data_IF_656655915124
#
_entry.id   IF_656655915124
#
_cell.length_a   1.000
_cell.length_b   1.000
_cell.length_c   1.000
_cell.angle_alpha   90.00
_cell.angle_beta   90.00
_cell.angle_gamma   90.00
#
_symmetry.space_group_name_H-M   'P 1'
#
loop_
_entity.id
_entity.type
_entity.pdbx_description
1 polymer ?
#
# COMPACT_ATOMS: atom_id res chain seq x y z
N UNK A 1 -3.50 -7.39 13.01
CA UNK A 1 -3.56 -6.32 12.68
C UNK A 1 -4.27 -5.46 14.37
N UNK A 2 -3.60 -4.73 14.61
CA UNK A 2 -4.23 -3.81 15.83
C UNK A 2 -5.26 -2.85 15.44
N UNK A 3 -6.37 -3.72 15.80
CA UNK A 3 -7.79 -2.01 16.21
C UNK A 3 -7.43 -1.44 16.96
N UNK A 4 -8.40 -0.30 16.87
CA UNK A 4 -8.41 0.87 17.75
C UNK A 4 -8.64 0.70 19.24
N UNK A 5 -9.72 -0.66 19.36
CA UNK A 5 -10.13 -0.60 20.70
C UNK A 5 -9.05 -1.66 21.48
N UNK A 6 -8.15 -1.47 20.65
CA UNK A 6 -6.95 -2.76 21.54
C UNK A 6 -6.96 -3.93 20.87
N UNK A 7 -8.25 -4.40 20.39
CA UNK A 7 -8.81 -6.01 19.55
C UNK A 7 -7.62 -6.17 18.61
N UNK A 8 -7.39 -7.88 18.36
CA UNK A 8 -6.43 -8.08 17.15
C UNK A 8 -7.78 -8.74 15.94
N UNK A 9 -6.94 -8.45 14.84
CA UNK A 9 -8.05 -8.97 13.46
C UNK A 9 -6.56 -9.61 12.83
N UNK A 10 -7.08 -10.97 12.26
CA UNK A 10 -5.94 -10.88 11.17
C UNK A 10 -6.15 -10.39 9.49
N UNK A 11 -5.50 -9.50 9.28
CA UNK A 11 -5.52 -9.19 8.10
C UNK A 11 -6.56 -9.95 6.99
N UNK A 12 -6.19 -10.31 6.57
CA UNK A 12 -7.53 -11.58 6.03
C UNK A 12 -9.09 -11.02 6.07
N UNK A 13 -9.10 -10.51 7.67
CA UNK A 13 -10.61 -10.69 8.25
C UNK A 13 -10.83 -8.94 8.47
N UNK A 14 -9.89 -7.97 8.07
CA UNK A 14 -10.13 -6.40 8.48
C UNK A 14 -11.09 -6.20 7.09
N UNK A 15 -12.14 -5.70 7.54
CA UNK A 15 -13.27 -4.90 6.62
C UNK A 15 -13.15 -3.44 6.34
N UNK A 16 -13.86 -3.23 5.55
CA UNK A 16 -14.54 -1.66 5.25
C UNK A 16 -14.79 -0.62 6.35
N UNK A 17 -14.25 0.00 6.75
CA UNK A 17 -15.05 0.40 8.28
C UNK A 17 -14.72 0.46 9.54
N UNK A 18 -13.92 -1.33 9.53
CA UNK A 18 -13.08 -1.12 10.97
C UNK A 18 -12.00 -0.17 10.86
N UNK A 19 -11.77 0.58 12.49
CA UNK A 19 -10.57 0.92 12.81
C UNK A 19 -9.55 0.63 13.27
N UNK A 20 -8.39 0.72 12.88
CA UNK A 20 -7.23 0.25 12.78
C UNK A 20 -6.10 1.59 13.99
N UNK A 21 -5.50 0.99 14.62
CA UNK A 21 -4.14 2.02 14.86
C UNK A 21 -3.45 2.20 14.06
N UNK A 22 -3.15 3.65 13.96
CA UNK A 22 -2.20 4.19 12.86
C UNK A 22 -1.35 5.11 13.65
N UNK A 23 0.16 4.74 13.47
CA UNK A 23 1.28 5.70 13.88
C UNK A 23 1.57 6.97 13.08
N UNK A 24 2.06 8.24 13.31
CA UNK A 24 2.85 9.18 12.39
C UNK A 24 3.86 9.05 12.93
N UNK A 25 5.48 8.52 12.25
CA UNK A 25 6.49 8.28 12.78
C UNK A 25 7.03 9.61 12.37
N UNK A 26 6.80 10.79 12.30
CA UNK A 26 7.39 11.96 12.79
C UNK A 26 7.29 12.56 14.07
N UNK A 27 5.54 12.17 14.23
CA UNK A 27 5.64 12.98 15.53
C UNK A 27 5.29 11.86 16.49
N UNK A 28 5.27 10.79 16.05
CA UNK A 28 5.21 9.45 17.55
C UNK A 28 3.79 9.17 17.68
N UNK A 29 2.53 10.44 17.13
CA UNK A 29 1.36 10.35 17.41
C UNK A 29 0.61 9.42 17.07
N UNK A 30 0.11 8.60 17.56
CA UNK A 30 -0.74 6.93 17.43
C UNK A 30 -2.57 7.64 17.87
N UNK A 31 -2.75 7.20 16.06
CA UNK A 31 -4.45 7.75 15.98
C UNK A 31 -5.02 6.70 15.48
N UNK A 32 -6.30 6.46 15.93
CA UNK A 32 -7.39 5.46 15.36
C UNK A 32 -7.91 5.80 13.74
N UNK A 33 -7.24 5.23 12.71
CA UNK A 33 -8.11 5.30 11.68
C UNK A 33 -9.26 4.18 11.13
N UNK A 34 -9.81 5.14 9.51
CA UNK A 34 -11.02 4.15 9.18
C UNK A 34 -10.15 3.59 8.29
N UNK A 35 -10.14 1.77 7.94
CA UNK A 35 -9.83 1.10 6.72
C UNK A 35 -10.90 1.67 5.83
N UNK A 36 -10.20 2.28 4.26
CA UNK A 36 -10.99 2.72 3.41
C UNK A 36 -10.82 1.93 2.13
N UNK A 37 -10.14 1.27 2.19
CA UNK A 37 -9.77 -0.53 1.59
C UNK A 37 -9.11 -1.52 1.91
N UNK A 38 -9.26 -2.28 1.47
CA UNK A 38 -8.77 -4.24 1.74
C UNK A 38 -8.44 -4.34 0.11
N UNK A 39 -6.87 -4.45 0.19
CA UNK A 39 -6.21 -4.74 -0.79
C UNK A 39 -5.22 -6.75 -0.64
N UNK A 40 -6.13 -7.62 -1.89
CA UNK A 40 -5.89 -8.52 -2.12
C UNK A 40 -5.24 -8.77 -3.18
N UNK A 41 -3.58 -9.14 -3.29
CA UNK A 41 -3.00 -9.58 -4.67
C UNK A 41 -3.02 -11.29 -4.44
N UNK A 42 -2.85 -12.03 -5.68
CA UNK A 42 -2.45 -13.77 -5.26
C UNK A 42 -1.69 -13.33 -7.05
N UNK A 43 -0.86 -14.64 -6.90
CA UNK A 43 0.16 -14.75 -8.04
C UNK A 43 1.49 -15.09 -6.97
N UNK A 44 2.19 -14.96 -8.16
CA UNK A 44 4.34 -15.27 -7.85
C UNK A 44 4.40 -14.00 -6.86
N UNK A 45 4.90 -14.24 -5.85
CA UNK A 45 5.67 -12.78 -4.76
C UNK A 45 6.97 -13.11 -4.73
N UNK A 46 7.34 -11.96 -4.48
CA UNK A 46 9.39 -12.11 -3.54
C UNK A 46 8.56 -11.53 -2.41
N UNK A 47 9.02 -12.26 -0.92
CA UNK A 47 8.48 -12.65 0.33
C UNK A 47 9.90 -12.54 0.90
N UNK A 48 9.14 -11.70 1.96
CA UNK A 48 10.46 -11.88 3.73
C UNK A 48 9.36 -12.00 4.61
N UNK A 49 10.42 -13.06 5.20
CA UNK A 49 10.10 -13.68 6.57
C UNK A 49 10.91 -13.11 7.48
N UNK A 50 10.17 -11.78 8.23
CA UNK A 50 10.96 -11.25 8.82
C UNK A 50 10.77 -11.62 10.55
N UNK A 51 11.99 -12.59 11.41
CA UNK A 51 11.88 -12.61 12.74
C UNK A 51 12.22 -11.72 13.52
N UNK A 52 11.00 -11.41 14.81
CA UNK A 52 11.50 -10.81 15.89
C UNK A 52 11.89 -11.21 16.98
N UNK A 53 12.15 -10.37 17.89
CA UNK A 53 12.89 -10.63 19.34
C UNK A 53 11.52 -10.14 20.00
N UNK A 54 10.35 -10.98 20.81
CA UNK A 54 9.27 -10.39 20.86
C UNK A 54 9.44 -10.40 22.90
N UNK A 55 10.17 -10.82 23.45
CA UNK A 55 10.42 -10.63 25.40
C UNK A 55 12.10 -10.10 25.62
N UNK A 56 12.86 -9.92 24.53
CA UNK A 56 13.96 -9.14 24.44
C UNK A 56 14.63 -9.65 25.52
N UNK A 57 15.41 -8.81 26.22
CA UNK A 57 16.35 -9.16 27.50
C UNK A 57 16.04 -10.60 27.93
N UNK A 58 14.61 -10.47 28.65
CA UNK A 58 13.35 -11.50 29.96
C UNK A 58 13.64 -13.16 29.30
N UNK A 59 14.20 -13.17 27.75
CA UNK A 59 14.03 -14.21 27.05
C UNK A 59 14.33 -14.39 26.14
N UNK A 60 14.23 -15.36 25.16
CA UNK A 60 14.58 -15.69 23.90
C UNK A 60 13.33 -16.32 22.68
N UNK A 61 12.21 -15.55 23.25
CA UNK A 61 10.80 -15.52 22.28
C UNK A 61 11.00 -14.76 21.02
N UNK A 62 10.64 -15.55 20.11
CA UNK A 62 10.56 -14.94 18.56
C UNK A 62 9.66 -15.27 18.34
N UNK A 63 8.99 -14.24 17.25
CA UNK A 63 7.31 -14.58 15.89
C UNK A 63 7.98 -13.84 14.71
N UNK A 64 7.37 -14.48 14.11
CA UNK A 64 7.93 -13.85 12.27
C UNK A 64 6.32 -12.97 11.76
N UNK A 65 6.95 -12.22 10.99
CA UNK A 65 6.26 -11.21 9.87
C UNK A 65 6.37 -11.85 8.66
N UNK A 66 5.22 -11.91 7.63
CA UNK A 66 5.66 -12.10 6.30
C UNK A 66 4.78 -11.19 5.38
N UNK A 67 5.96 -10.31 4.23
CA UNK A 67 5.63 -9.26 3.78
C UNK A 67 6.30 -9.74 2.13
N UNK A 68 5.76 -8.70 1.11
CA UNK A 68 6.43 -8.44 0.24
C UNK A 68 7.16 -7.73 0.33
N UNK A 69 8.86 -8.10 -0.83
CA UNK A 69 9.55 -7.58 -0.55
C UNK A 69 9.91 -5.98 -0.05
N UNK A 70 9.48 -5.56 -1.21
CA UNK A 70 9.38 -4.13 -1.51
C UNK A 70 8.29 -3.14 -0.15
N UNK A 71 7.90 -4.13 0.66
CA UNK A 71 7.26 -3.53 1.71
C UNK A 71 7.89 -2.69 2.63
N UNK A 72 7.72 -1.57 2.80
CA UNK A 72 8.66 -0.68 3.88
C UNK A 72 7.96 -0.64 5.69
N UNK A 73 8.97 -0.92 6.24
CA UNK A 73 8.72 -0.52 7.41
C UNK A 73 9.58 0.02 8.23
N UNK A 74 8.79 0.86 9.25
CA UNK A 74 9.83 1.57 9.85
C UNK A 74 10.77 1.33 11.19
N UNK A 75 11.94 1.75 11.06
CA UNK A 75 13.28 1.55 11.43
C UNK A 75 13.94 2.83 12.30
N UNK A 76 13.44 2.70 13.91
CA UNK A 76 14.12 3.60 14.83
C UNK A 76 15.94 3.92 14.67
N UNK A 77 16.31 2.54 14.48
CA UNK A 77 17.71 2.45 14.92
C UNK A 77 18.01 1.12 14.04
N UNK A 78 19.46 1.42 13.38
CA UNK A 78 20.23 0.16 12.89
C UNK A 78 20.42 -0.55 13.47
N UNK A 79 20.76 -2.00 13.30
CA UNK A 79 21.62 -2.89 13.76
C UNK A 79 23.09 -2.87 13.30
N UNK A 80 23.15 -2.26 11.88
CA UNK A 80 24.14 -2.45 11.03
C UNK A 80 24.38 -1.99 9.82
N UNK A 81 25.15 -0.91 8.96
CA UNK A 81 25.90 -0.27 8.05
C UNK A 81 24.44 -0.43 6.93
N UNK A 82 23.29 0.03 7.59
CA UNK A 82 22.23 0.12 6.23
C UNK A 82 22.87 1.57 5.83
N UNK A 83 22.62 2.03 4.43
CA UNK A 83 22.46 3.19 3.67
C UNK A 83 21.76 4.20 4.57
N UNK A 84 22.20 5.13 4.77
CA UNK A 84 20.93 6.38 5.34
C UNK A 84 19.36 6.31 4.73
N UNK A 85 19.06 6.29 5.66
CA UNK A 85 17.12 5.76 4.87
C UNK A 85 17.01 6.82 3.90
N UNK A 86 16.86 6.54 2.92
CA UNK A 86 16.63 7.23 1.76
C UNK A 86 15.21 8.39 2.41
N UNK A 87 14.47 9.59 2.15
CA UNK A 87 13.50 10.18 2.53
C UNK A 87 12.57 8.85 2.00
N UNK A 88 11.51 8.57 2.77
CA UNK A 88 10.44 7.72 3.43
C UNK A 88 9.55 7.95 1.80
N UNK A 89 9.23 6.14 1.37
CA UNK A 89 8.51 6.00 0.13
C UNK A 89 7.51 7.70 -0.37
N UNK A 90 7.44 8.76 0.32
CA UNK A 90 6.41 9.44 0.51
C UNK A 90 7.11 10.59 0.84
N UNK A 91 8.45 10.89 0.40
CA UNK A 91 9.14 12.32 1.15
C UNK A 91 9.61 12.82 2.23
N UNK A 92 8.72 11.34 3.38
CA UNK A 92 8.38 11.74 4.69
C UNK A 92 10.19 11.42 5.37
N UNK A 93 10.52 11.70 6.64
CA UNK A 93 11.37 11.25 7.33
C UNK A 93 11.85 10.13 7.28
N UNK A 94 13.49 10.09 7.31
CA UNK A 94 14.29 9.14 6.90
C UNK A 94 13.84 8.30 7.63
N UNK A 95 14.08 6.72 7.78
CA UNK A 95 13.49 5.57 8.80
C UNK A 95 12.80 4.38 8.26
N UNK A 96 12.20 4.76 6.43
CA UNK A 96 11.46 3.88 6.09
C UNK A 96 12.35 2.99 5.18
N UNK A 97 12.60 1.39 5.32
CA UNK A 97 13.15 0.41 4.64
C UNK A 97 12.56 -0.45 4.35
N UNK A 98 12.42 -1.22 3.04
CA UNK A 98 11.61 -2.31 1.78
C UNK A 98 12.20 -3.51 3.10
N UNK A 99 11.20 -4.38 3.21
CA UNK A 99 11.44 -5.62 3.94
C UNK A 99 12.44 -6.67 3.57
N UNK A 100 13.47 -6.61 2.28
CA UNK A 100 14.21 -7.32 1.91
C UNK A 100 15.94 -6.51 2.40
N UNK A 101 15.19 -5.19 2.32
CA UNK A 101 17.14 -4.31 2.90
C UNK A 101 16.73 -4.40 4.63
N UNK A 102 15.65 -4.93 5.54
CA UNK A 102 16.40 -5.02 6.63
C UNK A 102 17.19 -6.22 6.99
N UNK A 103 18.38 -5.73 8.00
CA UNK A 103 19.02 -7.01 9.00
C UNK A 103 18.65 -6.62 10.29
N UNK A 104 19.33 -8.16 10.92
CA UNK A 104 19.41 -8.30 12.00
C UNK A 104 20.17 -7.30 13.25
N UNK A 105 19.19 -7.38 14.25
CA UNK A 105 19.54 -6.03 14.93
C UNK A 105 19.23 -4.26 14.75
N UNK A 106 18.16 -4.58 12.73
CA UNK A 106 17.58 -3.24 13.03
C UNK A 106 15.71 -3.26 14.16
N UNK A 107 15.58 -1.95 14.83
CA UNK A 107 15.09 -1.75 16.03
C UNK A 107 13.37 -1.27 15.06
N UNK A 108 12.44 -1.98 15.13
CA UNK A 108 11.13 -1.72 14.25
C UNK A 108 10.12 -1.25 15.88
N UNK A 109 9.30 0.02 15.60
CA UNK A 109 8.40 0.56 15.99
C UNK A 109 6.91 0.10 16.52
N UNK A 110 6.83 0.13 18.37
CA UNK A 110 5.39 -0.50 18.45
C UNK A 110 4.71 0.78 18.67
N UNK A 111 3.43 0.56 18.56
CA UNK A 111 2.05 1.67 19.05
C UNK A 111 2.56 2.60 20.11
N UNK A 112 3.45 1.65 21.15
CA UNK A 112 3.89 2.99 22.46
C UNK A 112 5.47 3.25 22.58
N UNK A 113 5.80 3.65 21.36
CA UNK A 113 6.85 3.99 21.18
C UNK A 113 7.80 3.35 21.51
N UNK A 114 7.91 1.76 22.11
CA UNK A 114 9.06 0.91 22.18
C UNK A 114 9.56 0.56 20.63
N UNK A 115 10.68 -0.79 21.02
CA UNK A 115 11.31 -1.15 19.63
C UNK A 115 11.15 -2.54 20.01
N UNK A 116 10.69 -3.27 18.69
CA UNK A 116 11.24 -4.67 18.80
C UNK A 116 12.88 -5.12 17.84
N UNK A 117 13.72 -6.11 17.86
CA UNK A 117 14.92 -6.36 17.36
C UNK A 117 14.31 -7.22 16.42
N UNK A 118 14.77 -7.11 15.15
CA UNK A 118 14.84 -8.13 14.26
C UNK A 118 15.99 -8.72 14.57
N UNK A 119 15.85 -10.10 14.58
CA UNK A 119 17.09 -11.32 14.56
C UNK A 119 17.36 -12.27 13.37
N UNK A 120 15.86 -12.48 12.61
CA UNK A 120 16.60 -12.81 11.18
C UNK A 120 15.67 -12.18 10.23
N UNK A 121 16.14 -12.41 9.23
CA UNK A 121 15.35 -11.93 7.68
C UNK A 121 15.60 -13.08 6.89
N UNK A 122 14.63 -13.79 6.07
CA UNK A 122 14.15 -14.77 4.97
C UNK A 122 13.97 -14.06 3.74
N UNK A 123 14.29 -14.36 2.83
CA UNK A 123 14.06 -13.98 1.68
C UNK A 123 13.31 -15.39 0.70
N UNK A 124 12.49 -15.13 0.39
CA UNK A 124 12.10 -16.62 -0.37
C UNK A 124 10.79 -15.80 -1.51
N UNK A 125 10.67 -16.89 -2.77
CA UNK A 125 9.74 -16.71 -3.83
C UNK A 125 8.47 -17.88 -3.79
N UNK A 126 7.37 -17.56 -4.03
CA UNK A 126 5.98 -18.18 -3.60
C UNK A 126 4.75 -18.09 -4.14
N UNK A 127 4.04 -18.51 -5.09
CA UNK A 127 2.91 -18.35 -5.33
C UNK A 127 1.85 -18.14 -4.08
N UNK A 128 1.66 -16.81 -3.45
CA UNK A 128 0.41 -16.77 -2.65
C UNK A 128 -0.50 -15.77 -2.70
N UNK A 129 -1.35 -15.29 -1.84
CA UNK A 129 -2.36 -14.45 -1.32
C UNK A 129 -1.62 -13.52 -0.65
N UNK A 130 -1.29 -12.34 -1.09
CA UNK A 130 -1.37 -11.09 -0.06
C UNK A 130 -2.18 -10.05 0.28
N UNK A 131 -2.30 -9.94 1.36
CA UNK A 131 -2.84 -8.75 2.01
C UNK A 131 -2.32 -7.33 2.64
N UNK A 132 -3.12 -6.06 1.95
CA UNK A 132 -2.79 -5.09 2.30
C UNK A 132 -4.00 -4.05 2.44
N UNK A 133 -3.64 -2.93 3.05
CA UNK A 133 -5.19 -1.77 3.45
C UNK A 133 -4.96 -0.48 2.83
N UNK A 134 -5.88 0.03 3.13
CA UNK A 134 -5.84 1.77 2.73
C UNK A 134 -6.60 2.57 4.02
N UNK A 135 -5.72 3.09 4.67
CA UNK A 135 -6.13 4.03 5.70
C UNK A 135 -6.33 5.29 5.09
N UNK A 136 -7.31 6.22 6.08
CA UNK A 136 -7.27 7.17 5.65
C UNK A 136 -6.27 8.66 6.45
N UNK A 137 -5.86 9.62 6.08
CA UNK A 137 -4.92 10.32 6.71
C UNK A 137 -3.36 9.75 6.71
N UNK A 138 -2.93 9.19 8.07
CA UNK A 138 -1.68 8.82 8.24
C UNK A 138 -1.10 7.60 7.25
N UNK A 139 -0.41 7.37 6.43
CA UNK A 139 -0.05 6.00 5.94
C UNK A 139 0.39 5.08 6.11
N UNK A 140 0.59 4.38 7.26
CA UNK A 140 0.59 3.82 8.20
C UNK A 140 -0.25 2.89 9.19
N UNK A 141 0.43 1.52 9.09
CA UNK A 141 -0.26 0.94 10.42
C UNK A 141 0.33 -0.27 10.91
N UNK A 142 -0.08 -0.63 12.07
CA UNK A 142 0.61 -1.88 13.12
C UNK A 142 -0.19 -3.69 12.35
N UNK A 143 0.81 -4.09 11.78
CA UNK A 143 0.59 -5.20 11.97
C UNK A 143 1.57 -6.50 12.83
N UNK A 144 1.02 -7.67 13.25
CA UNK A 144 1.47 -8.21 14.33
C UNK A 144 2.39 -9.04 13.66
N UNK A 145 3.50 -9.02 14.76
CA UNK A 145 4.54 -10.44 15.22
C UNK A 145 3.63 -10.85 16.19
N UNK A 146 3.22 -12.17 15.84
CA UNK A 146 2.61 -13.03 17.51
C UNK A 146 1.48 -12.12 17.82
N UNK A 147 2.01 -11.70 18.94
CA UNK A 147 0.87 -10.85 19.81
C UNK A 147 1.63 -9.03 19.50
N UNK A 148 2.57 -9.16 19.25
CA UNK A 148 3.58 -7.94 19.55
C UNK A 148 3.22 -6.76 17.53
N UNK A 149 2.60 -6.00 17.95
CA UNK A 149 2.25 -5.02 16.89
C UNK A 149 3.47 -4.33 16.70
N UNK A 150 3.91 -4.18 15.19
CA UNK A 150 5.39 -3.62 14.10
C UNK A 150 4.58 -2.32 13.60
N UNK A 151 5.37 -1.39 13.61
CA UNK A 151 4.72 -0.32 13.00
C UNK A 151 5.39 -0.27 10.96
N UNK A 152 3.95 -0.68 10.08
CA UNK A 152 4.53 -0.86 8.38
C UNK A 152 3.90 -0.05 7.56
N UNK A 153 4.24 0.57 6.27
CA UNK A 153 3.82 1.36 5.50
C UNK A 153 2.65 0.91 4.92
N UNK A 154 1.83 1.76 4.67
CA UNK A 154 0.43 1.35 3.77
C UNK A 154 0.84 1.44 2.83
N UNK A 155 1.00 0.19 1.87
CA UNK A 155 1.66 0.58 0.15
C UNK A 155 0.85 1.29 -1.18
N UNK A 156 1.79 2.06 -1.58
CA UNK A 156 1.53 2.03 -3.29
C UNK A 156 0.11 2.54 -3.04
N UNK A 157 -0.07 3.67 -3.25
CA UNK A 157 -1.40 4.40 -3.81
C UNK A 157 -1.40 4.68 -5.59
N UNK A 158 -0.26 4.79 -5.86
CA UNK A 158 0.30 4.16 -7.22
C UNK A 158 0.94 3.87 -7.71
N UNK A 159 1.23 2.84 -8.93
CA UNK A 159 2.31 2.40 -9.88
C UNK A 159 3.56 3.30 -9.39
N UNK A 160 4.67 2.70 -9.47
CA UNK A 160 6.07 3.45 -9.70
C UNK A 160 6.49 3.28 -11.34
N UNK A 161 7.63 4.38 -11.67
CA UNK A 161 7.61 3.98 -12.36
C UNK A 161 9.34 4.10 -12.54
N UNK A 162 10.57 3.69 -13.79
CA UNK A 162 11.84 3.83 -13.31
C UNK A 162 12.32 5.80 -13.22
N UNK A 163 11.63 5.98 -12.99
CA UNK A 163 11.83 7.72 -13.05
C UNK A 163 11.03 8.81 -11.68
N UNK A 164 10.07 8.07 -11.08
CA UNK A 164 8.99 8.23 -10.48
C UNK A 164 8.29 7.62 -9.82
N UNK A 165 8.17 7.72 -8.18
CA UNK A 165 8.06 7.30 -6.77
C UNK A 165 6.39 7.03 -7.14
N UNK A 166 5.91 6.12 -6.26
CA UNK A 166 4.44 6.16 -6.23
C UNK A 166 3.28 7.71 -6.28
N UNK A 167 4.19 8.04 -5.38
CA UNK A 167 3.13 9.76 -5.60
C UNK A 167 3.66 10.57 -6.09
N UNK A 168 4.45 10.90 -6.65
CA UNK A 168 5.20 11.55 -7.97
C UNK A 168 4.47 11.18 -9.17
N UNK A 169 4.46 9.90 -9.41
CA UNK A 169 3.40 9.53 -10.54
C UNK A 169 2.08 9.69 -10.22
N UNK A 170 1.19 9.43 -8.90
CA UNK A 170 0.40 10.10 -8.80
C UNK A 170 0.03 11.11 -8.83
N UNK A 171 0.84 12.09 -8.24
CA UNK A 171 0.50 13.55 -8.20
C UNK A 171 0.51 14.21 -9.87
N UNK A 172 1.56 13.38 -10.62
CA UNK A 172 1.58 13.69 -12.04
C UNK A 172 0.68 13.43 -12.86
N UNK A 173 -0.09 12.42 -12.52
CA UNK A 173 -1.62 12.07 -13.08
C UNK A 173 -2.66 13.07 -12.71
N UNK A 174 -2.62 13.26 -11.10
CA UNK A 174 -3.76 14.32 -11.06
C UNK A 174 -3.13 15.47 -11.36
N UNK A 175 -2.33 15.74 -12.08
CA UNK A 175 -1.93 17.22 -12.37
C UNK A 175 -2.68 17.32 -13.99
N UNK A 176 -2.50 15.87 -14.60
CA UNK A 176 -2.32 16.08 -15.92
C UNK A 176 -4.24 15.97 -16.08
N UNK A 177 -5.20 15.22 -14.82
CA UNK A 177 -6.46 14.41 -15.35
C UNK A 177 -7.39 15.73 -14.44
N UNK A 178 -6.50 16.61 -13.77
CA UNK A 178 -7.56 17.40 -12.48
C UNK A 178 -8.32 17.71 -13.35
N UNK A 179 -8.64 18.57 -14.42
CA UNK A 179 -9.75 18.97 -15.57
C UNK A 179 -10.79 18.60 -15.36
N UNK A 180 -10.90 16.92 -15.77
CA UNK A 180 -11.53 15.91 -16.06
C UNK A 180 -12.59 15.45 -14.85
N UNK A 181 -12.09 16.11 -13.68
CA UNK A 181 -12.00 15.41 -12.32
C UNK A 181 -12.58 16.50 -11.71
N UNK A 182 -13.55 17.91 -11.81
CA UNK A 182 -14.13 18.94 -11.31
C UNK A 182 -14.61 18.64 -9.66
N UNK A 183 -15.18 17.35 -9.37
CA UNK A 183 -15.45 17.48 -8.00
C UNK A 183 -14.22 16.97 -6.70
N UNK A 184 -13.26 16.81 -7.26
CA UNK A 184 -11.71 16.34 -6.90
C UNK A 184 -11.41 17.66 -7.02
N UNK A 185 -10.77 17.85 -5.19
CA UNK A 185 -9.97 19.08 -4.72
C UNK A 185 -8.86 19.04 -4.52
N UNK A 186 -8.25 17.94 -5.08
CA UNK A 186 -6.62 17.39 -4.40
C UNK A 186 -6.00 16.26 -4.94
N UNK A 187 -5.13 15.82 -4.76
CA UNK A 187 -4.49 14.54 -5.88
C UNK A 187 -4.71 13.69 -4.20
N UNK A 188 -4.88 14.14 -3.03
CA UNK A 188 -5.22 12.34 -2.17
C UNK A 188 -6.86 12.05 -2.48
N UNK A 189 -8.28 13.10 -3.04
CA UNK A 189 -9.21 13.01 -3.02
C UNK A 189 -9.51 11.91 -4.78
N UNK A 190 -8.35 12.76 -5.28
CA UNK A 190 -8.26 11.95 -6.73
C UNK A 190 -7.54 10.75 -6.69
N UNK A 191 -6.31 10.17 -5.78
CA UNK A 191 -6.31 8.92 -5.42
C UNK A 191 -7.17 7.49 -4.96
N UNK A 192 -8.27 8.54 -4.04
CA UNK A 192 -9.02 7.80 -3.70
C UNK A 192 -10.11 7.55 -4.33
N UNK A 193 -10.68 8.31 -5.53
CA UNK A 193 -11.59 8.15 -6.17
C UNK A 193 -11.10 7.16 -7.39
N UNK A 194 -9.93 7.19 -7.90
CA UNK A 194 -9.23 5.94 -8.67
C UNK A 194 -9.28 4.77 -8.37
N UNK A 195 -8.86 4.62 -7.08
CA UNK A 195 -8.84 3.62 -6.13
C UNK A 195 -10.19 2.85 -5.98
N UNK A 196 -11.24 3.61 -5.40
CA UNK A 196 -12.56 2.84 -5.33
C UNK A 196 -13.27 3.23 -6.86
N UNK A 197 -13.03 3.51 -7.91
CA UNK A 197 -13.66 3.35 -9.08
C UNK A 197 -13.00 1.39 -9.57
N UNK A 198 -11.28 1.69 -9.86
CA UNK A 198 -10.99 0.69 -10.17
C UNK A 198 -11.04 -0.79 -9.35
N UNK A 199 -11.60 -0.34 -8.12
CA UNK A 199 -11.56 -1.51 -7.17
C UNK A 199 -13.76 -2.00 -6.74
N UNK A 200 -14.20 -1.06 -7.83
CA UNK A 200 -15.52 -1.28 -7.65
C UNK A 200 -16.16 -2.65 -8.07
N UNK A 201 -17.20 -3.06 -7.20
CA UNK A 201 -18.05 -3.86 -7.22
C UNK A 201 -18.87 -3.75 -8.59
N UNK A 202 -19.41 -2.78 -8.81
CA UNK A 202 -20.25 -1.90 -9.40
C UNK A 202 -20.63 -2.82 -11.05
N UNK A 203 -21.53 -3.28 -11.29
CA UNK A 203 -21.75 -4.59 -12.76
C UNK A 203 -21.98 -3.50 -13.91
N UNK A 204 -21.86 -2.21 -13.81
CA UNK A 204 -21.92 -1.59 -14.89
C UNK A 204 -20.47 -0.90 -15.17
N UNK A 205 -19.67 -1.45 -14.22
CA UNK A 205 -18.30 -1.24 -15.10
C UNK A 205 -17.63 -2.33 -15.43
N UNK A 206 -16.94 -1.84 -16.61
CA UNK A 206 -16.72 -3.23 -17.73
C UNK A 206 -15.39 -3.20 -17.04
N UNK A 207 -15.21 -4.50 -17.36
CA UNK A 207 -13.30 -5.08 -16.84
C UNK A 207 -13.22 -5.72 -17.91
N UNK A 208 -11.48 -6.12 -18.24
CA UNK A 208 -10.70 -6.41 -19.04
C UNK A 208 -9.63 -6.69 -18.59
N UNK A 209 -9.10 -8.00 -18.83
CA UNK A 209 -7.68 -8.24 -18.54
C UNK A 209 -6.49 -8.33 -19.79
N UNK A 210 -5.36 -7.74 -19.30
CA UNK A 210 -4.85 -7.83 -20.69
C UNK A 210 -4.00 -8.76 -20.75
N UNK A 211 -2.53 -9.17 -21.23
CA UNK A 211 -1.70 -10.16 -21.32
C UNK A 211 -1.15 -10.55 -19.84
N UNK A 212 -0.28 -9.64 -19.31
CA UNK A 212 0.80 -9.11 -18.80
C UNK A 212 0.37 -9.22 -17.37
N UNK A 213 -1.75 -8.83 -17.16
CA UNK A 213 -2.49 -9.47 -16.18
C UNK A 213 -2.65 -8.31 -15.49
N UNK A 214 -2.25 -7.07 -16.64
CA UNK A 214 -2.94 -5.71 -16.01
C UNK A 214 -4.71 -5.80 -15.98
N UNK A 215 -5.34 -4.96 -15.14
CA UNK A 215 -7.00 -5.44 -15.00
C UNK A 215 -7.40 -3.48 -15.59
N UNK A 216 -7.88 -3.58 -16.84
CA UNK A 216 -8.28 -2.13 -17.60
C UNK A 216 -10.32 -1.94 -17.20
N UNK A 217 -10.62 -0.85 -16.52
CA UNK A 217 -11.94 -0.90 -16.24
C UNK A 217 -12.49 0.45 -16.91
N UNK A 218 -14.03 0.29 -17.03
CA UNK A 218 -14.35 1.81 -17.71
C UNK A 218 -15.87 1.75 -17.31
N UNK A 219 -16.37 2.87 -17.00
CA UNK A 219 -17.47 3.11 -17.11
C UNK A 219 -18.48 4.09 -18.31
N UNK A 220 -19.04 3.25 -18.38
CA UNK A 220 -19.81 3.84 -20.08
C UNK A 220 -20.97 5.10 -19.37
N UNK A 221 -21.47 5.24 -18.29
CA UNK A 221 -22.21 6.01 -17.64
C UNK A 221 -21.19 7.76 -17.34
N UNK A 222 -20.37 7.36 -16.53
CA UNK A 222 -19.40 8.41 -15.95
C UNK A 222 -18.41 8.81 -17.08
N UNK A 223 -18.02 7.49 -18.19
CA UNK A 223 -16.88 7.90 -18.91
C UNK A 223 -15.57 7.79 -18.04
N UNK A 224 -15.71 7.19 -16.70
CA UNK A 224 -14.29 6.29 -16.06
C UNK A 224 -13.58 5.62 -16.79
N UNK A 225 -12.50 5.88 -17.07
CA UNK A 225 -11.53 4.90 -17.30
C UNK A 225 -9.87 4.33 -16.18
N UNK A 226 -9.38 3.19 -16.13
CA UNK A 226 -8.69 3.26 -15.63
C UNK A 226 -7.46 1.67 -15.43
N UNK A 227 -6.58 1.61 -15.31
CA UNK A 227 -6.09 0.66 -15.13
C UNK A 227 -5.38 0.38 -14.26
N UNK A 228 -5.24 -1.08 -13.61
CA UNK A 228 -4.36 -1.30 -12.74
C UNK A 228 -3.61 -2.66 -12.71
N UNK A 229 -2.86 -2.85 -11.93
CA UNK A 229 -2.04 -4.00 -11.49
C UNK A 229 -2.68 -5.05 -11.37
N UNK A 230 -2.09 -6.46 -11.73
CA UNK A 230 -2.68 -7.98 -10.86
C UNK A 230 -2.73 -7.55 -9.40
N UNK A 231 -1.73 -7.11 -8.99
CA UNK A 231 -2.04 -6.52 -7.03
C UNK A 231 -2.68 -5.77 -7.09
N UNK A 232 -3.85 -4.56 -8.25
CA UNK A 232 -4.34 -3.69 -7.66
C UNK A 232 -3.97 -2.31 -7.23
N UNK A 233 -2.82 -2.31 -7.61
CA UNK A 233 -2.10 -0.79 -7.47
C UNK A 233 -2.59 0.32 -9.29
N UNK A 234 -3.29 1.00 -8.66
CA UNK A 234 -3.97 2.39 -9.87
C UNK A 234 -2.36 2.33 -10.81
N UNK A 235 -2.28 2.38 -12.01
CA UNK A 235 -1.42 2.83 -13.23
C UNK A 235 -1.78 4.13 -13.42
N UNK A 236 -3.62 4.22 -13.70
CA UNK A 236 -4.07 5.37 -14.65
C UNK A 236 -5.17 5.41 -14.17
N UNK A 237 -6.03 6.49 -13.97
CA UNK A 237 -7.54 7.04 -13.93
C UNK A 237 -7.58 8.19 -14.72
N UNK A 238 -8.73 7.91 -15.52
CA UNK A 238 -8.80 9.64 -16.25
C UNK A 238 -10.36 8.96 -17.13
N UNK A 239 -10.61 10.47 -17.69
CA UNK A 239 -11.98 10.13 -18.55
C UNK A 239 -11.09 10.51 -19.93
N UNK A 240 -11.36 9.20 -20.59
CA UNK A 240 -10.76 9.26 -22.39
C UNK A 240 -12.52 10.39 -22.98
N UNK A 241 -11.60 11.10 -24.15
CA UNK A 241 -12.03 11.21 -24.63
C UNK A 241 -11.70 11.42 -26.17
N UNK A 242 -12.23 10.94 -27.20
CA UNK A 242 -12.88 11.27 -28.27
C UNK A 242 -11.95 11.44 -29.46
N UNK A 243 -11.85 13.23 -29.44
CA UNK A 243 -11.04 13.88 -30.11
C UNK A 243 -8.83 13.65 -29.66
N UNK A 244 -8.82 13.24 -28.23
CA UNK A 244 -7.50 12.95 -27.87
C UNK A 244 -7.48 11.16 -28.64
N UNK A 245 -8.35 10.28 -28.17
CA UNK A 245 -7.28 8.74 -28.30
C UNK A 245 -7.64 8.40 -30.20
N UNK A 246 -8.55 9.22 -30.64
CA UNK A 246 -8.64 8.99 -32.51
C UNK A 246 -9.41 7.79 -32.80
N UNK A 247 -10.27 7.45 -31.39
CA UNK A 247 -11.34 6.24 -31.73
C UNK A 247 -12.55 7.00 -31.84
N UNK A 248 -13.70 6.73 -32.55
CA UNK A 248 -15.12 7.12 -32.57
C UNK A 248 -15.93 7.19 -31.09
N UNK A 249 -15.38 6.16 -30.18
CA UNK A 249 -16.26 6.73 -29.08
C UNK A 249 -15.38 6.21 -28.06
N UNK A 250 -15.39 6.23 -26.92
CA UNK A 250 -14.64 5.97 -25.83
C UNK A 250 -14.76 4.22 -25.46
N UNK A 251 -16.20 3.93 -25.94
CA UNK A 251 -16.68 2.56 -25.82
C UNK A 251 -15.20 1.60 -26.87
N UNK A 252 -14.99 2.19 -28.09
CA UNK A 252 -14.44 1.81 -28.92
C UNK A 252 -12.99 1.81 -28.65
N UNK A 253 -12.79 2.75 -27.73
CA UNK A 253 -11.14 3.06 -27.05
C UNK A 253 -11.08 1.77 -26.47
N UNK A 254 -12.16 1.90 -25.17
CA UNK A 254 -12.02 0.50 -24.06
C UNK A 254 -11.60 -0.73 -25.42
N UNK A 255 -12.29 -0.84 -25.99
CA UNK A 255 -12.67 -2.34 -27.03
C UNK A 255 -11.38 -2.50 -27.28
N UNK A 256 -10.35 -1.55 -27.42
CA UNK A 256 -8.92 -1.96 -27.90
C UNK A 256 -7.86 -2.25 -26.74
N UNK A 257 -8.43 -2.01 -25.78
CA UNK A 257 -7.66 -1.77 -24.56
C UNK A 257 -7.18 -3.63 -24.33
#
# INVERSE_FOLDING_TARGET
MLLADGSTKPIEEVELGDRVLATDPETGETVSQKVVATIVGHGHKDLVEITVDVDGDAGEAVETITATAEHPFWVDDHGRLLQPAAHGPWGEAPGWYDAEDLDPGDQLRTPDGEKVRVVDVRTYTATTRVHNLTINGVHTYHVLAGATPVLVHNASCWSTTKKKSSVENAYGHWDKHKSEFPNLNNAKEYVEAATNFLRSANPNVLTRTRANGDIVRFNPATDEFGVMSSSGVPRTYFKPNPESHGYATNMDYFNDQ
#
